data_IF_417788060003
#
_entry.id   IF_417788060003
#
_cell.length_a   1.000
_cell.length_b   1.000
_cell.length_c   1.000
_cell.angle_alpha   90.00
_cell.angle_beta   90.00
_cell.angle_gamma   90.00
#
_symmetry.space_group_name_H-M   'P 1'
#
loop_
_entity.id
_entity.type
_entity.pdbx_description
1 polymer ?
#
# COMPACT_ATOMS: atom_id res chain seq x y z
N UNK A 1 12.22 -28.13 8.97
CA UNK A 1 12.19 -26.89 9.00
C UNK A 1 10.56 -26.06 9.46
N UNK A 2 10.74 -24.58 10.89
CA UNK A 2 9.51 -24.06 10.55
C UNK A 2 10.16 -22.77 10.20
N UNK A 3 8.42 -21.85 10.55
CA UNK A 3 9.00 -20.78 9.84
C UNK A 3 9.71 -19.65 10.59
N UNK A 4 11.12 -19.05 9.77
CA UNK A 4 11.60 -18.21 10.83
C UNK A 4 12.11 -16.89 9.98
N UNK A 5 12.72 -16.24 10.45
CA UNK A 5 12.78 -14.36 9.74
C UNK A 5 14.17 -14.46 9.69
N UNK A 6 14.25 -13.73 8.52
CA UNK A 6 15.85 -13.37 8.25
C UNK A 6 15.90 -12.18 7.73
N UNK A 7 16.71 -11.62 8.51
CA UNK A 7 16.58 -9.61 8.70
C UNK A 7 17.65 -9.31 7.87
N UNK A 8 16.81 -8.37 6.98
CA UNK A 8 17.62 -7.42 5.87
C UNK A 8 17.91 -6.01 6.46
N UNK A 9 19.12 -5.60 6.23
CA UNK A 9 19.71 -4.67 6.57
C UNK A 9 18.71 -2.79 6.11
N UNK A 10 17.39 -2.92 6.69
CA UNK A 10 16.36 -1.77 7.10
C UNK A 10 15.08 -1.83 7.66
N UNK A 11 14.70 -1.18 8.10
CA UNK A 11 13.75 -1.33 9.18
C UNK A 11 12.46 -1.84 8.55
N UNK A 12 12.11 -2.50 7.85
CA UNK A 12 11.05 -3.13 7.23
C UNK A 12 11.60 -4.30 5.78
N UNK A 13 10.89 -5.13 5.48
CA UNK A 13 10.80 -6.23 4.43
C UNK A 13 11.60 -7.25 4.76
N UNK A 14 11.57 -7.69 5.89
CA UNK A 14 12.12 -9.07 6.20
C UNK A 14 11.64 -10.01 5.54
N UNK A 15 12.48 -11.18 5.40
CA UNK A 15 12.09 -12.48 5.20
C UNK A 15 11.62 -13.18 5.63
N UNK A 16 10.52 -14.01 5.45
CA UNK A 16 10.02 -15.08 5.84
C UNK A 16 10.45 -16.16 5.49
N UNK A 17 11.53 -17.77 5.73
CA UNK A 17 11.93 -19.04 5.15
C UNK A 17 11.61 -19.65 5.91
N UNK A 18 11.66 -20.62 5.37
CA UNK A 18 11.16 -22.16 5.97
C UNK A 18 9.29 -22.68 5.52
N UNK A 19 8.76 -21.88 4.72
CA UNK A 19 7.52 -22.05 4.45
C UNK A 19 7.55 -22.13 3.21
N UNK A 20 6.64 -23.23 3.09
CA UNK A 20 5.72 -23.15 1.79
C UNK A 20 4.08 -23.38 1.79
N UNK A 21 3.62 -22.13 1.57
CA UNK A 21 1.80 -22.02 1.99
C UNK A 21 0.89 -22.90 1.16
N UNK A 22 1.97 -23.36 -0.40
CA UNK A 22 0.48 -24.35 -0.95
C UNK A 22 0.45 -25.84 0.00
N UNK A 23 1.65 -25.83 0.59
CA UNK A 23 1.42 -27.37 1.24
C UNK A 23 0.62 -27.48 2.39
N UNK A 24 0.43 -26.18 2.55
CA UNK A 24 -0.45 -25.97 4.09
C UNK A 24 0.59 -25.16 5.37
N UNK A 25 -0.12 -24.51 6.26
CA UNK A 25 1.20 -23.53 7.65
C UNK A 25 0.32 -24.34 8.64
N UNK A 26 1.31 -24.69 9.67
CA UNK A 26 1.13 -24.92 10.52
C UNK A 26 0.83 -23.99 11.74
N UNK A 27 0.01 -23.78 12.69
CA UNK A 27 -0.42 -22.69 13.54
C UNK A 27 0.41 -22.24 14.06
N UNK A 28 1.86 -22.69 14.48
CA UNK A 28 2.97 -22.27 15.09
C UNK A 28 3.84 -21.21 13.80
N UNK A 29 3.75 -21.80 12.66
CA UNK A 29 4.53 -21.02 11.61
C UNK A 29 3.50 -20.13 11.03
N UNK A 30 2.36 -19.91 10.96
CA UNK A 30 1.43 -18.77 10.64
C UNK A 30 1.77 -17.82 12.01
N UNK A 31 2.01 -18.09 13.14
CA UNK A 31 2.45 -16.83 14.30
C UNK A 31 3.20 -16.30 14.27
N UNK A 32 4.30 -17.10 13.81
CA UNK A 32 5.73 -16.27 13.37
C UNK A 32 5.27 -15.29 12.36
N UNK A 33 4.64 -15.98 11.17
CA UNK A 33 4.39 -14.63 10.14
C UNK A 33 4.17 -13.30 10.69
N UNK A 34 2.30 -13.88 11.24
CA UNK A 34 1.78 -13.08 11.66
C UNK A 34 2.09 -11.80 12.63
N UNK A 35 3.01 -12.48 13.72
CA UNK A 35 3.92 -11.36 14.49
C UNK A 35 4.82 -10.66 13.55
N UNK A 36 5.62 -11.32 12.56
CA UNK A 36 6.33 -10.25 11.80
C UNK A 36 5.68 -9.45 11.35
N UNK A 37 4.87 -9.86 10.51
CA UNK A 37 3.80 -8.73 9.86
C UNK A 37 3.57 -7.65 10.38
N UNK A 38 3.19 -8.06 11.86
CA UNK A 38 2.63 -6.85 12.79
C UNK A 38 3.66 -5.70 13.15
N UNK A 39 4.79 -6.95 13.76
CA UNK A 39 6.00 -6.18 14.42
C UNK A 39 6.83 -4.89 13.21
N UNK A 40 6.59 -5.68 12.07
CA UNK A 40 7.98 -4.74 11.20
C UNK A 40 7.12 -4.24 10.03
N UNK A 41 6.03 -4.65 9.87
CA UNK A 41 4.66 -3.74 8.72
C UNK A 41 5.54 -4.45 7.17
N UNK A 42 6.15 -4.94 7.05
CA UNK A 42 6.80 -5.31 5.64
C UNK A 42 7.12 -6.21 5.31
N UNK A 43 6.67 -7.72 4.74
CA UNK A 43 6.99 -9.39 5.12
C UNK A 43 7.15 -9.76 3.91
N UNK A 44 8.15 -10.34 3.34
CA UNK A 44 8.28 -11.17 2.41
C UNK A 44 8.10 -13.02 2.18
N UNK A 45 7.24 -13.43 1.39
CA UNK A 45 7.69 -14.80 1.30
C UNK A 45 7.89 -14.99 0.01
N UNK A 46 9.38 -15.97 -0.23
CA UNK A 46 9.96 -16.06 -1.36
C UNK A 46 9.39 -17.58 -1.92
N UNK A 47 9.71 -17.16 -3.31
CA UNK A 47 9.35 -18.57 -4.55
C UNK A 47 8.26 -19.50 -4.44
N UNK A 48 6.92 -18.46 -3.70
CA UNK A 48 5.67 -19.37 -3.60
C UNK A 48 4.74 -19.85 -4.83
N UNK A 49 3.95 -20.67 -4.81
CA UNK A 49 3.15 -21.06 -6.06
C UNK A 49 2.15 -21.84 -5.56
N UNK A 50 1.19 -20.66 -5.58
CA UNK A 50 0.08 -19.84 -5.06
C UNK A 50 -1.18 -20.03 -6.44
N UNK A 51 -2.38 -21.18 -6.15
CA UNK A 51 -3.55 -20.84 -6.72
C UNK A 51 -4.15 -19.52 -6.18
N UNK A 52 -5.29 -19.03 -6.66
CA UNK A 52 -5.60 -17.96 -6.65
C UNK A 52 -6.69 -18.03 -5.24
N UNK A 53 -7.04 -19.68 -4.99
CA UNK A 53 -7.68 -20.24 -4.12
C UNK A 53 -7.18 -19.78 -2.69
N UNK A 54 -5.55 -20.72 -3.07
CA UNK A 54 -4.64 -20.44 -1.83
C UNK A 54 -4.09 -19.76 -1.50
N UNK A 55 -4.33 -18.18 -1.96
CA UNK A 55 -3.63 -17.43 -1.72
C UNK A 55 -4.78 -16.57 -0.52
N UNK A 56 -6.30 -16.54 -1.60
CA UNK A 56 -7.06 -16.39 -0.56
C UNK A 56 -7.28 -16.99 0.87
N UNK A 57 -6.95 -18.35 0.56
CA UNK A 57 -7.60 -19.17 2.12
C UNK A 57 -6.30 -18.45 3.07
N UNK A 58 -5.08 -17.96 2.52
CA UNK A 58 -3.44 -17.67 3.34
C UNK A 58 -4.36 -16.13 3.71
N UNK A 59 -4.53 -15.21 3.00
CA UNK A 59 -5.08 -14.11 3.14
C UNK A 59 -5.86 -13.81 4.58
N UNK A 60 -7.26 -14.92 4.45
CA UNK A 60 -8.00 -14.95 5.49
C UNK A 60 -7.49 -15.52 6.73
N UNK A 61 -6.40 -15.68 6.93
CA UNK A 61 -6.16 -16.13 8.52
C UNK A 61 -5.67 -15.06 8.88
N UNK A 62 -5.49 -13.84 7.99
CA UNK A 62 -5.09 -12.59 9.01
C UNK A 62 -6.52 -11.63 9.47
N UNK A 63 -7.51 -12.36 8.94
CA UNK A 63 -9.09 -11.64 9.01
C UNK A 63 -9.79 -11.34 7.76
N UNK A 64 -10.73 -10.59 7.66
CA UNK A 64 -11.57 -10.65 6.69
C UNK A 64 -10.55 -10.06 5.36
N UNK A 65 -11.59 -10.05 4.20
CA UNK A 65 -10.78 -9.83 3.08
C UNK A 65 -12.14 -8.47 2.49
N UNK A 66 -11.34 -7.32 2.07
CA UNK A 66 -11.91 -6.46 1.48
C UNK A 66 -11.87 -6.66 0.11
N UNK A 67 -12.97 -6.43 -0.95
CA UNK A 67 -13.12 -6.55 -2.26
C UNK A 67 -12.92 -4.47 -2.95
N UNK A 68 -12.40 -4.90 -3.58
CA UNK A 68 -11.53 -3.47 -4.22
C UNK A 68 -12.18 -2.87 -5.10
N UNK A 69 -12.66 -1.73 -4.97
CA UNK A 69 -13.98 -0.74 -5.38
C UNK A 69 -13.85 -0.87 -7.32
N UNK A 70 -12.96 -1.03 -7.50
CA UNK A 70 -12.65 -1.03 -9.11
C UNK A 70 -13.35 -2.82 -9.45
N UNK A 71 -14.34 -3.03 -9.01
CA UNK A 71 -15.09 -4.99 -9.61
C UNK A 71 -14.44 -5.68 -11.17
N UNK A 72 -14.32 -4.94 -11.59
CA UNK A 72 -13.80 -5.25 -13.41
C UNK A 72 -12.28 -5.44 -13.82
N UNK A 73 -11.63 -5.15 -12.39
CA UNK A 73 -10.11 -5.84 -12.31
C UNK A 73 -10.19 -6.93 -11.50
N UNK A 74 -11.11 -7.74 -10.74
CA UNK A 74 -11.04 -8.49 -9.51
C UNK A 74 -11.45 -9.89 -10.73
N UNK A 75 -10.68 -10.76 -10.45
CA UNK A 75 -10.36 -12.35 -11.16
C UNK A 75 -11.97 -12.85 -11.06
N UNK A 76 -12.56 -13.17 -11.91
CA UNK A 76 -14.12 -13.89 -12.36
C UNK A 76 -14.20 -15.02 -11.49
N UNK A 77 -13.14 -15.96 -11.50
CA UNK A 77 -13.45 -17.40 -10.28
C UNK A 77 -12.85 -16.75 -8.77
N UNK A 78 -12.53 -16.23 -8.76
CA UNK A 78 -12.02 -15.99 -7.39
C UNK A 78 -11.97 -13.71 -7.14
N UNK A 79 -13.12 -13.53 -6.83
CA UNK A 79 -13.29 -11.99 -7.04
C UNK A 79 -12.21 -11.29 -5.42
N UNK A 80 -12.32 -11.67 -4.88
CA UNK A 80 -11.42 -11.30 -3.93
C UNK A 80 -9.92 -11.04 -3.78
N UNK A 81 -9.41 -11.46 -5.00
CA UNK A 81 -8.22 -11.10 -5.88
C UNK A 81 -8.44 -10.49 -6.87
N UNK A 82 -7.28 -9.21 -6.70
CA UNK A 82 -7.52 -8.06 -7.52
C UNK A 82 -6.12 -8.14 -8.28
N UNK A 83 -6.29 -7.78 -10.14
CA UNK A 83 -5.45 -7.87 -10.71
C UNK A 83 -4.73 -6.69 -11.09
N UNK A 84 -3.40 -6.48 -10.65
CA UNK A 84 -2.48 -5.70 -11.15
C UNK A 84 -1.35 -6.11 -12.46
N UNK A 85 -1.75 -5.56 -13.41
CA UNK A 85 -1.29 -5.83 -14.85
C UNK A 85 -1.04 -4.89 -15.76
N UNK A 86 -0.23 -4.75 -16.54
CA UNK A 86 -0.18 -4.09 -18.01
C UNK A 86 -0.37 -4.43 -19.07
N UNK A 87 -1.04 -5.60 -18.98
CA UNK A 87 -1.05 -6.85 -20.26
C UNK A 87 -2.24 -6.20 -20.66
N UNK A 88 -2.84 -6.37 -22.12
CA UNK A 88 -3.87 -6.78 -22.86
C UNK A 88 -3.78 -7.85 -23.75
N UNK A 89 -4.89 -8.56 -23.65
CA UNK A 89 -5.02 -9.94 -23.76
C UNK A 89 -6.88 -9.11 -25.05
N UNK A 90 -6.81 -10.05 -26.22
CA UNK A 90 -8.27 -9.35 -27.29
C UNK A 90 -8.35 -8.50 -26.72
N UNK A 91 -7.66 -7.12 -26.98
CA UNK A 91 -7.83 -5.68 -26.84
C UNK A 91 -8.14 -5.34 -25.69
N UNK A 92 -8.47 -5.95 -24.15
CA UNK A 92 -8.96 -5.24 -22.72
C UNK A 92 -7.75 -5.49 -22.17
N UNK A 93 -7.99 -4.62 -21.41
CA UNK A 93 -6.58 -4.88 -20.04
C UNK A 93 -7.20 -5.63 -19.18
N UNK A 94 -5.84 -6.62 -18.72
CA UNK A 94 -6.20 -7.83 -18.17
C UNK A 94 -6.35 -7.48 -16.30
N UNK A 95 -5.59 -6.00 -16.30
CA UNK A 95 -5.81 -5.47 -14.73
C UNK A 95 -5.35 -4.29 -14.64
N UNK A 96 -5.00 -3.99 -13.50
CA UNK A 96 -5.03 -2.32 -13.12
C UNK A 96 -3.76 -1.95 -13.41
N UNK A 97 -3.24 -1.04 -14.67
CA UNK A 97 -2.01 -1.00 -15.23
C UNK A 97 -0.97 0.21 -14.27
N UNK A 98 -1.52 1.34 -14.18
CA UNK A 98 -1.01 2.14 -13.21
C UNK A 98 -1.61 2.12 -11.94
N UNK A 99 -0.97 1.08 -11.10
CA UNK A 99 -1.32 1.59 -9.73
C UNK A 99 -0.45 1.88 -8.94
N UNK A 100 -1.04 2.78 -8.24
CA UNK A 100 0.63 3.42 -6.91
C UNK A 100 1.59 3.63 -7.15
N UNK A 101 2.07 4.61 -8.17
CA UNK A 101 2.72 5.23 -8.46
C UNK A 101 3.20 6.83 -8.08
N UNK A 102 3.42 6.58 -6.59
CA UNK A 102 3.06 7.57 -5.65
C UNK A 102 3.02 7.09 -4.46
N UNK A 103 3.88 7.84 -3.12
CA UNK A 103 4.42 7.57 -2.16
C UNK A 103 2.85 7.78 -0.90
N UNK A 104 1.88 6.62 -0.85
CA UNK A 104 0.57 6.33 0.25
C UNK A 104 0.58 4.97 0.54
N UNK A 105 -0.60 5.15 1.87
CA UNK A 105 -1.42 4.06 2.07
C UNK A 105 -2.75 3.51 1.33
N UNK A 106 -2.94 2.43 1.40
CA UNK A 106 -4.02 2.13 0.71
C UNK A 106 -5.42 2.19 1.14
N UNK A 107 -6.75 2.30 0.69
CA UNK A 107 -7.74 2.98 0.95
C UNK A 107 -7.90 4.22 2.02
N UNK A 108 -6.96 5.01 1.65
CA UNK A 108 -7.24 6.38 2.58
C UNK A 108 -8.47 6.75 2.28
N UNK A 109 -9.45 6.85 1.42
CA UNK A 109 -10.44 7.43 0.99
C UNK A 109 -11.57 7.09 1.51
N UNK A 110 -11.23 5.83 2.75
CA UNK A 110 -12.24 5.37 3.87
C UNK A 110 -11.85 5.83 4.90
N UNK A 111 -13.32 5.81 5.45
CA UNK A 111 -13.18 6.19 7.07
C UNK A 111 -12.27 5.08 8.10
N UNK A 112 -12.17 3.85 7.38
CA UNK A 112 -11.61 2.79 8.17
C UNK A 112 -10.65 2.30 7.19
N UNK A 113 -9.51 2.57 6.98
CA UNK A 113 -8.76 1.90 5.96
C UNK A 113 -8.55 0.35 5.95
N UNK A 114 -8.05 -0.24 5.07
CA UNK A 114 -7.94 -1.85 5.36
C UNK A 114 -6.47 -2.07 6.21
N UNK A 115 -6.48 -3.20 6.71
CA UNK A 115 -5.44 -3.56 7.32
C UNK A 115 -4.24 -3.23 6.38
N UNK A 116 -3.93 -4.20 5.26
CA UNK A 116 -2.79 -4.30 4.29
C UNK A 116 -3.18 -5.07 3.14
N UNK A 117 -2.43 -5.18 2.56
CA UNK A 117 -2.23 -6.02 0.99
C UNK A 117 -1.67 -7.02 0.94
N UNK A 118 -1.82 -8.07 0.37
CA UNK A 118 -1.02 -8.89 0.16
C UNK A 118 -0.23 -9.16 -1.61
N UNK A 119 0.42 -8.85 -1.92
CA UNK A 119 0.55 -9.22 -3.68
C UNK A 119 2.02 -10.37 -3.86
N UNK A 120 0.91 -11.11 -4.85
CA UNK A 120 1.43 -12.24 -5.10
C UNK A 120 2.37 -11.93 -6.46
N UNK A 121 3.27 -12.25 -7.38
CA UNK A 121 4.23 -12.15 -8.36
C UNK A 121 3.87 -13.39 -9.41
N UNK A 122 3.34 -12.55 -10.15
CA UNK A 122 2.71 -13.70 -11.30
C UNK A 122 3.85 -14.16 -12.49
N UNK A 123 3.76 -12.35 -13.11
CA UNK A 123 4.57 -12.21 -14.03
C UNK A 123 5.65 -10.82 -13.40
N UNK A 124 6.75 -10.74 -13.89
CA UNK A 124 8.10 -9.73 -13.10
C UNK A 124 8.88 -9.30 -14.39
N UNK A 125 8.59 -8.03 -14.87
CA UNK A 125 9.02 -7.42 -16.14
C UNK A 125 10.82 -7.43 -15.57
N UNK A 126 11.59 -7.47 -17.24
CA UNK A 126 13.01 -7.35 -17.28
C UNK A 126 13.49 -6.65 -18.02
N UNK A 127 14.21 -6.09 -18.24
CA UNK A 127 15.23 -5.18 -18.82
C UNK A 127 16.05 -6.12 -19.79
N UNK A 128 16.84 -5.91 -20.59
CA UNK A 128 17.37 -6.55 -21.23
C UNK A 128 18.51 -7.09 -21.25
N UNK A 129 18.77 -7.37 -19.92
CA UNK A 129 20.38 -7.06 -19.38
C UNK A 129 19.77 -8.92 -18.21
N UNK A 130 18.11 -8.57 -18.03
CA UNK A 130 17.74 -9.36 -17.01
C UNK A 130 17.48 -9.11 -15.83
N UNK A 131 17.53 -7.48 -15.54
CA UNK A 131 17.00 -7.15 -14.06
C UNK A 131 15.76 -6.77 -14.56
N UNK A 132 15.05 -7.47 -13.24
CA UNK A 132 14.22 -7.05 -12.68
C UNK A 132 13.73 -5.68 -12.51
N UNK A 133 12.43 -5.64 -13.46
CA UNK A 133 11.82 -4.03 -13.50
C UNK A 133 10.59 -3.78 -12.33
N UNK A 134 9.71 -2.83 -12.06
CA UNK A 134 8.65 -3.14 -11.66
C UNK A 134 8.51 -3.04 -10.02
N UNK A 135 9.59 -2.42 -9.54
CA UNK A 135 9.67 -2.84 -7.83
C UNK A 135 9.02 -1.74 -7.24
N UNK A 136 8.81 -2.10 -6.37
CA UNK A 136 8.14 -1.76 -5.03
C UNK A 136 8.91 -0.93 -3.96
N UNK A 137 8.67 -0.04 -3.37
CA UNK A 137 9.15 1.38 -2.21
C UNK A 137 8.66 1.13 -1.28
N UNK A 138 8.97 0.68 0.07
CA UNK A 138 8.37 0.97 1.27
C UNK A 138 9.07 1.89 2.11
N UNK A 139 8.46 2.80 3.06
CA UNK A 139 9.10 3.46 4.05
C UNK A 139 7.64 3.10 5.25
N UNK A 140 8.82 3.05 6.33
CA UNK A 140 8.64 2.51 7.80
C UNK A 140 8.07 3.83 8.72
N UNK A 141 7.14 4.11 8.43
CA UNK A 141 6.09 4.99 8.74
C UNK A 141 6.50 4.65 10.34
N UNK A 142 6.44 3.64 11.13
CA UNK A 142 6.93 3.47 12.80
C UNK A 142 8.46 4.19 12.87
N UNK A 143 9.63 3.80 12.28
CA UNK A 143 10.83 4.28 12.53
C UNK A 143 11.36 5.56 12.10
N UNK A 144 10.53 6.33 10.89
CA UNK A 144 10.05 7.90 10.54
C UNK A 144 9.80 8.56 12.07
N UNK A 145 8.54 8.01 12.62
CA UNK A 145 7.56 8.29 13.54
C UNK A 145 9.17 8.75 14.94
N UNK A 146 9.18 7.39 15.28
CA UNK A 146 10.44 7.54 16.16
C UNK A 146 11.64 8.30 15.89
N UNK A 147 12.11 8.75 14.85
CA UNK A 147 13.34 9.63 14.87
C UNK A 147 12.78 10.91 14.62
N UNK A 148 11.54 11.49 14.54
CA UNK A 148 10.78 12.58 14.08
C UNK A 148 11.67 13.48 15.32
N UNK A 149 11.92 14.95 14.60
CA UNK A 149 12.02 16.16 15.59
C UNK A 149 11.29 16.55 16.56
N UNK A 150 11.82 17.00 17.81
CA UNK A 150 10.33 17.11 18.48
C UNK A 150 9.44 18.51 18.13
N UNK A 151 10.13 19.44 16.99
CA UNK A 151 9.22 20.64 16.64
C UNK A 151 8.22 19.91 15.79
N UNK A 152 8.65 18.90 14.62
CA UNK A 152 8.05 18.46 14.07
C UNK A 152 6.95 17.97 14.55
N UNK A 153 7.92 16.68 15.52
CA UNK A 153 6.43 15.72 16.34
C UNK A 153 4.92 16.72 17.10
N UNK A 154 5.45 18.02 17.77
CA UNK A 154 4.62 19.14 18.17
C UNK A 154 3.90 19.14 17.68
N UNK A 155 4.26 19.60 15.80
CA UNK A 155 2.69 20.09 14.90
C UNK A 155 1.88 18.72 14.23
N UNK A 156 2.66 18.06 14.61
CA UNK A 156 1.47 16.81 13.76
C UNK A 156 0.66 15.65 15.01
N UNK A 157 1.18 15.79 16.01
CA UNK A 157 0.70 15.25 17.28
C UNK A 157 -0.67 15.19 17.33
N UNK A 158 -1.23 14.16 18.19
CA UNK A 158 -2.61 14.61 18.32
C UNK A 158 -3.88 15.87 17.34
N UNK A 159 -3.39 15.65 16.02
CA UNK A 159 -3.66 16.65 14.81
C UNK A 159 -4.18 15.47 13.90
N UNK A 160 -5.69 16.32 12.99
CA UNK A 160 -6.10 15.69 11.81
C UNK A 160 -5.91 16.38 10.43
N UNK A 161 -5.68 15.46 9.76
CA UNK A 161 -5.46 15.98 8.61
C UNK A 161 -6.91 15.67 7.60
N UNK A 162 -6.81 16.16 6.31
CA UNK A 162 -7.83 16.37 5.89
C UNK A 162 -7.38 15.87 4.77
N UNK A 163 -8.17 14.60 4.69
CA UNK A 163 -7.36 13.94 2.97
C UNK A 163 -8.54 14.70 1.74
N UNK A 164 -8.21 15.14 0.14
CA UNK A 164 -8.93 15.19 -0.47
C UNK A 164 -8.82 14.59 -1.46
N UNK A 165 -10.02 14.11 -1.90
CA UNK A 165 -10.16 13.56 -3.80
C UNK A 165 -9.92 14.56 -4.86
N UNK A 166 -10.33 15.74 -5.11
CA UNK A 166 -9.77 16.64 -5.49
C UNK A 166 -8.57 17.33 -5.45
N UNK A 167 -7.90 17.00 -4.42
CA UNK A 167 -6.30 17.03 -4.37
C UNK A 167 -5.75 16.55 -5.03
N UNK A 168 -5.64 15.07 -4.41
CA UNK A 168 -5.61 13.59 -5.11
C UNK A 168 -5.34 13.96 -7.02
N UNK A 169 -6.67 14.27 -7.20
CA UNK A 169 -7.08 14.30 -8.78
C UNK A 169 -6.23 15.60 -9.40
N UNK A 170 -6.12 16.44 -8.88
CA UNK A 170 -5.05 17.08 -9.25
C UNK A 170 -3.57 16.77 -9.53
N UNK A 171 -3.04 16.57 -8.45
CA UNK A 171 -1.89 15.76 -8.38
C UNK A 171 -1.51 14.84 -9.11
N UNK A 172 -2.31 14.19 -9.52
CA UNK A 172 -1.80 12.85 -10.62
C UNK A 172 -2.39 13.45 -11.79
N UNK A 173 -3.05 14.24 -12.42
CA UNK A 173 -3.09 15.53 -13.25
C UNK A 173 -1.50 15.91 -13.74
N UNK A 174 -1.32 16.27 -12.41
CA UNK A 174 0.04 17.39 -12.80
C UNK A 174 1.36 16.13 -12.72
N UNK A 175 1.39 14.83 -12.78
CA UNK A 175 2.19 13.93 -12.86
C UNK A 175 2.12 12.91 -14.06
N UNK A 176 0.62 12.77 -14.87
CA UNK A 176 0.66 12.68 -15.89
C UNK A 176 1.87 12.84 -16.75
N UNK A 177 2.65 11.86 -17.64
CA UNK A 177 3.49 11.92 -18.69
C UNK A 177 2.46 12.53 -19.88
N UNK A 178 3.06 13.88 -20.36
CA UNK A 178 2.23 13.93 -22.08
C UNK A 178 3.62 14.33 -22.81
N UNK A 179 2.79 14.12 -24.32
CA UNK A 179 3.80 14.66 -25.31
C UNK A 179 4.68 15.32 -25.20
N UNK A 180 5.95 14.98 -25.12
CA UNK A 180 6.83 16.73 -25.38
C UNK A 180 6.17 17.39 -26.84
N UNK A 181 6.15 16.72 -27.99
CA UNK A 181 5.72 17.86 -28.94
C UNK A 181 4.25 18.61 -29.06
N UNK A 182 2.97 17.62 -28.01
CA UNK A 182 1.79 18.43 -28.46
C UNK A 182 1.30 18.97 -27.12
N UNK A 183 1.86 18.47 -25.91
CA UNK A 183 1.84 18.98 -25.02
C UNK A 183 0.53 17.72 -23.85
N UNK A 184 -0.13 17.03 -24.98
CA UNK A 184 -1.15 16.10 -24.29
C UNK A 184 -1.01 14.94 -24.11
N UNK A 185 -1.97 14.73 -22.76
CA UNK A 185 -1.81 12.99 -22.88
C UNK A 185 -2.33 11.86 -23.45
N UNK A 186 -1.59 10.34 -23.61
CA UNK A 186 -2.35 9.26 -24.18
C UNK A 186 -3.73 9.89 -23.75
N UNK A 187 -4.28 8.94 -25.32
CA UNK A 187 -5.80 8.98 -24.89
C UNK A 187 -6.22 7.67 -24.06
N UNK A 188 -5.79 7.01 -23.33
CA UNK A 188 -6.05 6.31 -22.12
C UNK A 188 -5.66 7.01 -21.07
N UNK A 189 -4.99 7.39 -20.47
CA UNK A 189 -4.62 8.29 -19.35
C UNK A 189 -5.85 9.38 -19.40
N UNK A 190 -5.82 10.19 -20.17
CA UNK A 190 -7.02 11.11 -20.30
C UNK A 190 -8.38 10.42 -20.26
N UNK A 191 -8.73 9.46 -20.61
CA UNK A 191 -9.88 8.67 -20.53
C UNK A 191 -10.31 8.14 -18.69
N UNK A 192 -8.98 7.54 -17.96
CA UNK A 192 -8.63 7.32 -17.29
C UNK A 192 -8.67 8.69 -15.93
N UNK A 193 -8.57 9.93 -16.39
CA UNK A 193 -8.54 10.76 -15.68
C UNK A 193 -9.93 11.56 -15.38
N UNK A 194 -10.18 11.33 -16.57
CA UNK A 194 -11.84 11.88 -16.93
C UNK A 194 -12.78 10.81 -16.19
N UNK A 195 -12.28 9.69 -15.74
CA UNK A 195 -13.43 8.69 -14.74
C UNK A 195 -12.65 9.11 -13.22
N UNK A 196 -11.62 9.57 -13.11
CA UNK A 196 -11.44 10.35 -11.68
C UNK A 196 -12.09 11.41 -11.51
N UNK A 197 -12.01 12.26 -12.61
CA UNK A 197 -12.68 12.97 -12.00
C UNK A 197 -14.26 13.20 -12.22
N UNK A 198 -14.72 12.81 -12.36
CA UNK A 198 -16.35 12.03 -12.43
C UNK A 198 -16.36 11.28 -11.10
N UNK A 199 -15.63 10.24 -10.21
CA UNK A 199 -15.33 10.27 -9.80
C UNK A 199 -15.27 10.44 -7.91
N UNK A 200 -14.67 11.10 -8.06
CA UNK A 200 -14.28 12.56 -6.34
C UNK A 200 -14.68 11.83 -5.45
N UNK A 201 -13.78 11.36 -4.12
CA UNK A 201 -14.06 10.94 -3.32
C UNK A 201 -14.01 12.30 -2.26
N UNK A 202 -15.00 12.36 -1.55
CA UNK A 202 -15.41 13.22 -0.26
C UNK A 202 -14.25 13.86 0.50
N UNK A 203 -14.20 14.72 0.95
CA UNK A 203 -13.16 14.74 1.73
C UNK A 203 -13.31 14.10 3.59
N UNK A 204 -11.81 14.00 3.95
CA UNK A 204 -12.16 12.81 5.09
C UNK A 204 -10.78 13.39 5.81
N UNK A 205 -11.36 12.96 7.44
CA UNK A 205 -9.92 13.13 8.40
C UNK A 205 -9.61 12.38 8.66
N UNK A 206 -8.43 12.03 9.10
CA UNK A 206 -7.36 11.28 9.46
C UNK A 206 -6.47 11.94 10.45
N UNK A 207 -6.38 10.80 11.67
CA UNK A 207 -4.93 11.34 12.37
C UNK A 207 -3.95 11.16 11.72
N UNK A 208 -2.68 12.43 11.88
CA UNK A 208 -1.83 12.14 11.56
C UNK A 208 -0.56 11.73 11.79
N UNK A 209 -1.00 10.98 12.99
CA UNK A 209 -0.23 9.75 14.22
C UNK A 209 -1.29 9.41 14.80
N UNK A 210 -0.81 7.75 14.26
CA UNK A 210 -1.83 6.75 14.41
C UNK A 210 -1.23 5.92 15.60
N UNK A 211 -1.79 5.09 16.15
CA UNK A 211 -1.58 3.81 17.27
C UNK A 211 -1.60 2.34 16.15
N UNK A 212 -0.83 1.89 15.97
CA UNK A 212 -1.21 0.62 15.50
C UNK A 212 -1.34 -0.48 16.04
N UNK A 213 -2.87 -0.97 15.97
CA UNK A 213 -3.82 -1.57 17.19
C UNK A 213 -3.56 -2.96 17.70
N UNK A 214 -2.24 -3.16 17.16
CA UNK A 214 -1.72 -4.92 17.73
C UNK A 214 -0.73 -4.47 18.49
N UNK A 215 0.41 -3.55 17.99
CA UNK A 215 1.74 -3.39 18.32
C UNK A 215 1.76 -2.00 19.76
N UNK A 216 0.54 -1.39 19.62
CA UNK A 216 0.60 0.11 20.13
C UNK A 216 1.86 1.20 20.03
N UNK A 217 2.24 0.66 19.03
CA UNK A 217 3.29 1.75 18.31
C UNK A 217 2.59 2.81 17.54
N UNK A 218 3.62 3.99 17.46
CA UNK A 218 3.02 5.34 17.04
C UNK A 218 3.06 5.01 15.01
N UNK A 219 2.35 5.62 14.47
CA UNK A 219 2.60 5.25 13.27
C UNK A 219 2.36 6.90 12.72
N UNK A 220 3.26 7.16 11.87
CA UNK A 220 2.37 8.45 10.77
C UNK A 220 1.70 7.81 9.74
N UNK A 221 0.74 8.54 9.60
CA UNK A 221 -0.15 8.67 8.21
C UNK A 221 -0.14 9.34 7.48
N UNK A 222 0.21 9.21 6.62
CA UNK A 222 0.65 9.93 5.36
C UNK A 222 0.30 9.26 4.09
N UNK A 223 -0.23 10.22 2.94
CA UNK A 223 -0.04 9.97 1.63
C UNK A 223 -0.16 11.36 0.98
N UNK A 224 1.00 10.92 -0.14
CA UNK A 224 1.50 11.90 -1.06
C UNK A 224 0.09 12.98 -1.88
N UNK A 225 -0.30 13.56 -2.22
CA UNK A 225 -0.76 14.37 -2.93
C UNK A 225 -2.07 14.38 -2.72
N UNK A 226 -2.46 13.92 -1.42
CA UNK A 226 -3.89 13.60 -0.97
C UNK A 226 -4.29 14.30 0.05
N UNK A 227 -3.64 14.94 0.60
CA UNK A 227 -3.54 15.35 2.14
C UNK A 227 -3.90 17.22 1.80
N UNK A 228 -4.74 17.87 2.34
CA UNK A 228 -5.46 19.26 1.72
C UNK A 228 -4.81 20.15 2.63
N UNK A 229 -5.16 19.75 3.63
CA UNK A 229 -4.63 20.93 5.11
C UNK A 229 -4.54 19.94 6.63
N UNK A 230 -4.02 20.26 7.51
CA UNK A 230 -4.15 19.57 8.88
C UNK A 230 -4.87 20.56 9.77
N UNK A 231 -5.65 19.80 10.39
CA UNK A 231 -6.74 21.09 10.99
C UNK A 231 -6.33 21.49 12.17
N UNK A 232 -6.73 22.80 12.75
CA UNK A 232 -6.32 24.44 13.28
C UNK A 232 -4.98 24.82 12.37
N UNK A 233 -4.19 24.60 11.39
CA UNK A 233 -3.25 25.65 10.60
C UNK A 233 -3.89 26.00 9.57
N UNK A 234 -3.76 27.09 9.16
CA UNK A 234 -3.84 27.67 7.89
C UNK A 234 -3.42 26.51 6.38
N UNK A 235 -3.61 27.12 5.57
CA UNK A 235 -3.03 26.18 4.25
C UNK A 235 -1.70 26.09 4.37
N UNK A 236 -1.49 27.39 4.41
CA UNK A 236 0.13 27.75 4.27
C UNK A 236 0.65 27.16 5.21
N UNK A 237 0.43 27.36 6.46
CA UNK A 237 1.26 26.74 7.52
C UNK A 237 1.26 25.02 7.34
N UNK A 238 -0.17 24.40 6.58
CA UNK A 238 -0.45 23.05 7.16
C UNK A 238 1.01 22.63 5.22
N UNK A 239 1.09 23.19 4.17
CA UNK A 239 2.12 23.31 2.99
C UNK A 239 3.38 23.12 3.84
N UNK A 240 3.68 23.72 4.71
CA UNK A 240 5.35 24.17 4.93
C UNK A 240 5.52 23.11 5.68
N UNK A 241 4.21 22.41 7.14
CA UNK A 241 4.33 21.21 8.04
C UNK A 241 4.58 19.77 6.91
N UNK A 242 3.71 19.80 5.71
CA UNK A 242 3.80 18.60 5.28
C UNK A 242 4.51 18.36 4.57
N UNK A 243 5.81 20.03 3.95
CA UNK A 243 6.59 19.87 3.40
C UNK A 243 7.94 18.86 4.30
N UNK A 244 7.88 19.78 5.44
CA UNK A 244 8.43 19.31 6.27
C UNK A 244 8.86 17.91 6.93
N UNK A 245 7.84 17.32 7.10
CA UNK A 245 6.86 15.94 7.09
C UNK A 245 7.87 14.94 5.95
N UNK A 246 7.01 15.38 4.90
CA UNK A 246 7.83 14.88 3.11
C UNK A 246 9.21 14.79 3.35
N UNK A 247 10.13 15.89 3.56
CA UNK A 247 11.36 15.24 3.61
C UNK A 247 11.96 14.61 4.74
N UNK A 248 11.05 14.67 5.81
CA UNK A 248 11.67 13.61 7.08
C UNK A 248 11.43 12.16 6.62
N UNK A 249 10.22 11.87 6.41
CA UNK A 249 9.95 10.58 6.13
C UNK A 249 10.75 10.10 4.44
N UNK A 250 11.10 10.70 3.90
CA UNK A 250 11.89 10.00 2.57
C UNK A 250 12.99 9.70 3.11
N UNK A 251 13.37 9.91 4.51
CA UNK A 251 15.08 9.62 4.26
C UNK A 251 15.30 8.21 4.25
N UNK A 252 16.67 7.99 3.72
CA UNK A 252 17.25 6.91 3.77
C UNK A 252 17.06 5.40 4.32
N UNK A 253 17.14 5.55 5.56
CA UNK A 253 17.39 5.22 7.20
C UNK A 253 15.83 4.86 7.17
N UNK A 254 14.83 5.05 6.59
CA UNK A 254 13.42 4.29 6.70
C UNK A 254 12.66 3.84 5.35
N UNK A 255 13.75 3.31 4.58
CA UNK A 255 13.34 3.20 2.88
C UNK A 255 13.91 1.84 2.71
N UNK A 256 12.82 0.60 2.00
CA UNK A 256 13.53 -0.53 1.66
C UNK A 256 12.65 -0.40 0.01
N UNK A 257 13.83 -1.16 -0.85
CA UNK A 257 13.42 -1.05 -1.78
C UNK A 257 13.35 -2.88 -2.39
N UNK A 258 12.17 -3.27 -2.74
CA UNK A 258 11.68 -4.41 -3.19
C UNK A 258 12.36 -4.81 -4.28
N UNK A 259 12.93 -5.62 -5.16
CA UNK A 259 12.93 -5.85 -6.26
C UNK A 259 12.25 -7.71 -6.30
N UNK A 260 11.50 -7.85 -7.21
CA UNK A 260 10.51 -8.52 -7.45
C UNK A 260 10.97 -9.78 -7.84
N UNK A 261 10.41 -11.06 -7.79
CA UNK A 261 10.85 -12.24 -8.26
C UNK A 261 9.61 -13.10 -8.69
N UNK A 262 9.74 -13.71 -9.38
CA UNK A 262 8.27 -14.85 -9.79
C UNK A 262 7.65 -15.30 -8.67
N UNK A 263 7.11 -15.73 -7.80
CA UNK A 263 6.36 -16.40 -6.72
C UNK A 263 6.73 -15.98 -5.48
N UNK A 264 6.94 -14.37 -5.61
CA UNK A 264 7.38 -13.54 -4.38
C UNK A 264 6.05 -13.12 -3.90
N UNK A 265 5.28 -13.40 -2.50
CA UNK A 265 4.85 -12.95 -1.59
C UNK A 265 5.20 -11.67 -1.28
N UNK A 266 4.98 -10.43 -1.34
CA UNK A 266 4.79 -9.44 -0.28
C UNK A 266 3.51 -8.48 0.01
N UNK A 267 3.51 -8.68 1.54
CA UNK A 267 2.85 -7.97 2.60
C UNK A 267 2.87 -6.90 3.35
N UNK A 268 2.22 -5.97 2.82
CA UNK A 268 2.55 -4.77 4.15
C UNK A 268 1.11 -4.23 4.48
N UNK A 269 1.15 -3.50 5.91
CA UNK A 269 0.43 -3.15 6.94
C UNK A 269 0.52 -1.55 6.57
N UNK A 270 -0.59 -1.14 6.13
CA UNK A 270 -1.95 0.41 5.91
C UNK A 270 -1.43 1.45 7.03
N UNK A 271 -1.00 0.80 7.81
CA UNK A 271 -0.60 1.58 9.45
C UNK A 271 0.52 1.76 9.53
N UNK A 272 1.59 1.16 9.66
CA UNK A 272 2.95 1.30 9.57
C UNK A 272 3.47 1.37 8.27
N UNK A 273 3.26 1.22 7.06
CA UNK A 273 3.87 1.68 6.27
C UNK A 273 3.37 2.40 5.10
N UNK A 274 4.15 3.16 4.19
CA UNK A 274 3.81 3.80 2.69
C UNK A 274 4.02 3.11 1.70
N UNK A 275 3.87 2.95 0.50
CA UNK A 275 4.66 2.77 -0.85
C UNK A 275 4.28 3.26 -1.67
N UNK A 276 5.18 2.99 -2.72
CA UNK A 276 5.35 3.39 -3.94
C UNK A 276 5.37 2.06 -5.01
N UNK A 277 4.61 1.92 -6.32
CA UNK A 277 5.52 1.20 -7.15
C UNK A 277 5.91 2.17 -8.12
N UNK A 278 7.01 1.14 -8.51
CA UNK A 278 8.27 2.41 -9.68
C UNK A 278 7.81 1.56 -11.30
N UNK A 279 7.80 2.77 -11.65
CA UNK A 279 7.21 2.42 -13.14
C UNK A 279 8.22 2.68 -14.43
N UNK A 280 9.22 1.80 -14.27
CA UNK A 280 10.14 1.66 -14.95
C UNK A 280 10.49 0.95 -15.89
N UNK A 281 8.86 0.23 -16.39
CA UNK A 281 8.28 -0.47 -17.51
C UNK A 281 7.76 -0.08 -18.33
N UNK A 282 7.30 -0.72 -19.37
CA UNK A 282 6.48 -0.56 -20.50
C UNK A 282 6.02 -1.82 -21.23
N UNK A 283 5.03 -1.91 -22.37
CA UNK A 283 5.01 -3.04 -23.37
C UNK A 283 6.14 -2.57 -23.84
N UNK A 284 6.84 -4.53 -24.30
CA UNK A 284 5.86 -5.26 -24.16
C UNK A 284 6.28 -6.41 -23.16
N UNK A 285 7.10 -5.45 -21.88
CA UNK A 285 7.33 -5.87 -20.36
C UNK A 285 6.79 -6.22 -19.94
N UNK A 286 6.06 -7.73 -19.59
CA UNK A 286 4.93 -8.40 -18.82
C UNK A 286 5.03 -7.69 -17.50
N UNK A 287 3.62 -7.44 -16.85
CA UNK A 287 3.68 -7.54 -15.22
C UNK A 287 2.46 -8.09 -14.82
N UNK A 288 2.63 -8.78 -14.41
CA UNK A 288 0.70 -9.58 -13.60
C UNK A 288 1.28 -9.68 -11.97
N UNK A 289 0.17 -9.37 -11.14
CA UNK A 289 0.29 -9.57 -10.14
C UNK A 289 -1.30 -9.74 -9.24
N UNK A 290 -1.07 -11.06 -8.48
CA UNK A 290 -2.48 -11.10 -7.87
C UNK A 290 -2.45 -10.56 -6.63
N UNK A 291 -3.24 -9.32 -6.07
CA UNK A 291 -3.64 -8.87 -5.08
C UNK A 291 -4.50 -9.44 -4.20
N UNK A 292 -4.93 -9.74 -3.11
CA UNK A 292 -5.86 -9.71 -1.69
C UNK A 292 -5.76 -8.31 -0.50
N UNK A 293 -6.72 -7.85 -0.35
CA UNK A 293 -6.90 -6.56 0.58
C UNK A 293 -7.28 -7.22 1.62
N UNK A 294 -6.06 -7.15 2.82
CA UNK A 294 -6.78 -7.19 4.26
C UNK A 294 -7.70 -6.34 4.71
N UNK A 295 -9.08 -6.92 5.25
CA UNK A 295 -10.10 -5.81 5.82
C UNK A 295 -9.33 -5.76 7.22
N UNK A 296 -9.96 -4.49 7.25
CA UNK A 296 -9.82 -4.12 8.99
C UNK A 296 -11.13 -4.18 9.88
N UNK A 297 -11.20 -5.61 11.01
CA UNK A 297 -12.36 -5.85 11.87
C UNK A 297 -11.97 -4.63 13.34
N UNK A 298 -11.06 -4.21 13.23
CA UNK A 298 -11.08 -3.60 14.85
C UNK A 298 -10.90 -2.03 13.84
N UNK A 299 -11.15 -1.13 14.94
CA UNK A 299 -10.82 -0.01 14.49
C UNK A 299 -9.13 0.74 14.32
N UNK A 300 -8.46 1.57 13.70
CA UNK A 300 -7.34 1.46 13.70
C UNK A 300 -6.78 2.57 14.88
N UNK A 301 -7.61 2.77 15.54
CA UNK A 301 -7.44 3.92 16.79
C UNK A 301 -7.70 3.10 17.85
N UNK A 302 -7.16 2.88 18.93
CA UNK A 302 -7.72 2.79 20.31
C UNK A 302 -7.31 4.25 20.81
N UNK A 303 -8.15 5.20 20.92
CA UNK A 303 -8.06 6.30 21.77
C UNK A 303 -7.62 5.58 23.18
N UNK A 304 -6.85 6.42 23.97
CA UNK A 304 -6.32 5.49 25.55
C UNK A 304 -8.11 6.57 26.30
N UNK A 305 -8.80 5.61 26.68
CA UNK A 305 -10.04 5.01 27.09
C UNK A 305 -11.20 5.55 26.34
N UNK A 306 -11.35 4.95 25.16
CA UNK A 306 -12.60 5.16 24.77
C UNK A 306 -13.13 4.01 23.66
N UNK A 307 -13.65 3.07 23.70
CA UNK A 307 -14.08 1.19 23.44
C UNK A 307 -15.37 1.65 22.15
N UNK A 308 -14.87 2.29 20.81
CA UNK A 308 -16.19 2.51 20.06
C UNK A 308 -16.04 0.81 19.76
N UNK A 309 -17.26 0.28 20.19
CA UNK A 309 -17.49 -0.72 19.32
C UNK A 309 -18.28 -0.79 17.99
N UNK A 310 -17.75 -1.06 17.41
CA UNK A 310 -18.76 -0.96 16.08
C UNK A 310 -19.24 -2.11 15.68
N UNK A 311 -20.54 -2.12 15.32
CA UNK A 311 -21.43 -3.47 15.44
C UNK A 311 -21.13 -3.34 13.64
N UNK A 312 -20.57 -4.71 13.72
CA UNK A 312 -20.55 -5.29 12.36
C UNK A 312 -22.03 -5.73 11.97
N UNK A 313 -22.83 -4.97 10.96
CA UNK A 313 -23.81 -5.38 9.95
C UNK A 313 -23.62 -6.71 9.61
N UNK A 314 -23.91 -7.24 9.65
CA UNK A 314 -24.55 -8.82 9.25
C UNK A 314 -24.76 -8.57 7.71
#
# INVERSE_FOLDING_TARGET
MGAEIRFVDAPLGHEIVGVDIAKGLSDADFRVIEEAYDRYGVIIIRGQSLSPQQQVAFSRRFGPLDRYVLDKYNMKDCPEVFIVSNIIENGKPVGLGDAGRYWHSDMWVTKNPSRGSMLHAIEVPHDDQGKPLGGTWFISMQAAYDALPEDLRKKIEGRMAVYSGRKYVDFRKSRTPVDPKTGQMSADDRAGMQEREKNIAPEISHRMVRIHPRTGRKCIYYSEGSIDRIEGYSREESEKILDELHRHIMQPQFLYQHSWKVGDIVMWDNCSCIHNAIGDFEWPQRRRMHRTTLGNPAPIFKESGVTETVEVRA
#
